data_IF_790780265349
#
_entry.id   IF_790780265349
#
_cell.length_a   1.000
_cell.length_b   1.000
_cell.length_c   1.000
_cell.angle_alpha   90.00
_cell.angle_beta   90.00
_cell.angle_gamma   90.00
#
_symmetry.space_group_name_H-M   'P 1'
#
loop_
_entity.id
_entity.type
_entity.pdbx_description
1 polymer ?
#
# COMPACT_ATOMS: atom_id res chain seq x y z
N UNK A 1 19.88 -9.58 28.79
CA UNK A 1 20.08 -8.45 28.26
C UNK A 1 21.22 -8.81 26.98
N UNK A 2 20.96 -8.77 25.79
CA UNK A 2 21.96 -8.63 24.91
C UNK A 2 21.51 -7.84 23.83
N UNK A 3 22.36 -6.65 23.99
CA UNK A 3 22.09 -5.32 22.85
C UNK A 3 22.54 -5.76 20.91
N UNK A 4 21.49 -5.91 20.27
CA UNK A 4 21.82 -6.03 18.84
C UNK A 4 21.42 -5.08 17.90
N UNK A 5 22.50 -4.58 17.17
CA UNK A 5 22.59 -2.97 16.36
C UNK A 5 21.31 -2.95 15.44
N UNK A 6 20.78 -1.83 14.91
CA UNK A 6 20.65 -1.81 13.60
C UNK A 6 21.47 -1.47 12.38
N UNK A 7 21.40 -2.59 11.57
CA UNK A 7 22.01 -2.50 10.29
C UNK A 7 21.23 -3.52 9.37
N UNK A 8 20.36 -2.21 8.41
CA UNK A 8 20.17 -3.20 7.54
C UNK A 8 19.03 -1.80 6.66
N UNK A 9 20.16 -0.61 6.18
CA UNK A 9 19.46 0.19 5.32
C UNK A 9 19.30 0.05 3.92
N UNK A 10 18.62 -0.91 3.10
CA UNK A 10 18.14 -1.34 1.88
C UNK A 10 18.49 0.17 1.12
N UNK A 11 19.39 0.53 -0.08
CA UNK A 11 19.09 1.75 -0.85
C UNK A 11 18.07 1.59 -1.80
N UNK A 12 16.92 2.68 -1.37
CA UNK A 12 15.96 3.13 -2.40
C UNK A 12 16.79 3.44 -3.72
N UNK A 13 16.32 2.26 -4.90
CA UNK A 13 16.97 2.65 -6.15
C UNK A 13 15.40 3.95 -6.66
N UNK A 14 16.20 4.79 -6.83
CA UNK A 14 15.61 6.15 -7.71
C UNK A 14 15.33 5.27 -9.11
N UNK A 15 13.94 5.32 -9.67
CA UNK A 15 14.08 5.07 -11.51
C UNK A 15 14.45 6.28 -11.67
N UNK A 16 15.40 6.08 -12.96
CA UNK A 16 15.79 7.30 -13.78
C UNK A 16 14.71 8.06 -14.52
N UNK A 17 14.76 9.31 -14.43
CA UNK A 17 13.81 9.93 -15.16
C UNK A 17 14.38 10.15 -16.95
N UNK A 18 13.43 9.39 -17.59
CA UNK A 18 13.39 9.17 -18.86
C UNK A 18 13.27 10.74 -19.28
N UNK A 19 13.77 11.48 -19.54
CA UNK A 19 13.45 13.10 -20.03
C UNK A 19 12.95 12.54 -21.65
N UNK A 20 11.97 13.43 -21.98
CA UNK A 20 11.15 13.76 -23.26
C UNK A 20 12.11 13.91 -24.69
N UNK A 21 12.24 12.92 -25.51
CA UNK A 21 13.08 13.22 -27.08
C UNK A 21 12.91 15.00 -27.26
N UNK A 22 13.81 15.54 -27.45
CA UNK A 22 13.96 16.85 -27.97
C UNK A 22 13.97 16.74 -29.54
N UNK A 23 12.89 17.09 -30.18
CA UNK A 23 13.46 17.11 -31.29
C UNK A 23 13.60 18.71 -32.12
N UNK A 24 14.98 19.44 -32.62
CA UNK A 24 15.17 20.11 -33.04
C UNK A 24 14.66 20.47 -34.30
N UNK A 25 14.47 21.50 -34.79
CA UNK A 25 14.32 21.71 -36.61
C UNK A 25 15.95 22.14 -37.48
N UNK A 26 16.03 21.27 -38.01
CA UNK A 26 17.07 21.25 -38.72
C UNK A 26 16.80 22.32 -39.89
N UNK A 27 17.69 23.39 -40.15
CA UNK A 27 17.73 24.50 -41.23
C UNK A 27 18.22 24.45 -42.60
N UNK A 28 17.87 24.57 -43.75
CA UNK A 28 18.38 25.26 -44.93
C UNK A 28 18.80 24.09 -45.55
N UNK A 29 19.45 24.67 -46.83
CA UNK A 29 19.04 25.39 -47.79
C UNK A 29 17.98 25.22 -49.34
N UNK A 30 17.58 26.26 -49.55
CA UNK A 30 18.04 27.38 -50.03
C UNK A 30 18.08 27.51 -51.63
N UNK A 31 17.02 27.51 -52.25
CA UNK A 31 16.98 27.33 -53.93
C UNK A 31 15.88 28.23 -54.46
N UNK A 32 16.49 29.37 -55.39
CA UNK A 32 15.97 30.29 -55.71
C UNK A 32 15.21 30.58 -57.17
N UNK A 33 13.66 31.19 -57.14
CA UNK A 33 13.14 31.46 -57.96
C UNK A 33 13.63 31.57 -59.38
N UNK A 34 13.53 32.35 -60.40
CA UNK A 34 13.49 33.46 -61.40
C UNK A 34 12.16 34.06 -61.76
N UNK A 35 12.22 35.23 -61.45
CA UNK A 35 11.24 35.93 -61.85
C UNK A 35 12.03 37.86 -62.79
N UNK A 36 11.20 37.17 -64.02
CA UNK A 36 11.07 38.68 -64.89
C UNK A 36 11.91 39.34 -65.40
N UNK A 37 12.07 39.75 -66.40
CA UNK A 37 12.78 40.60 -67.10
C UNK A 37 11.87 40.68 -69.06
N UNK A 38 10.84 41.92 -68.81
CA UNK A 38 10.04 42.37 -69.70
C UNK A 38 11.38 43.64 -70.34
N UNK A 39 11.46 43.37 -71.86
CA UNK A 39 12.11 45.17 -72.35
C UNK A 39 11.77 45.12 -73.58
N UNK A 40 11.15 46.16 -73.79
CA UNK A 40 10.01 46.57 -75.12
C UNK A 40 11.00 48.07 -75.71
N UNK A 41 10.83 47.66 -77.14
CA UNK A 41 10.81 49.12 -78.16
C UNK A 41 12.10 49.24 -78.74
N UNK A 42 12.18 49.57 -79.93
CA UNK A 42 12.25 50.64 -80.76
C UNK A 42 13.05 50.36 -82.23
N UNK A 43 12.01 50.58 -83.46
CA UNK A 43 12.60 50.57 -84.37
C UNK A 43 12.92 51.95 -84.75
N UNK A 44 13.08 52.59 -86.06
CA UNK A 44 13.62 52.67 -87.53
C UNK A 44 15.01 52.47 -88.46
N UNK A 45 15.05 52.13 -89.37
CA UNK A 45 14.57 51.83 -90.70
C UNK A 45 15.25 52.18 -91.85
N UNK A 46 14.75 51.42 -92.82
CA UNK A 46 15.51 52.00 -94.36
C UNK A 46 16.44 51.06 -95.20
N UNK A 47 16.47 49.98 -96.42
CA UNK A 47 17.27 49.68 -96.53
C UNK A 47 16.83 48.32 -97.70
N UNK A 48 15.84 49.04 -98.61
CA UNK A 48 15.73 47.71 -99.80
C UNK A 48 16.31 48.31 -100.97
N UNK A 49 16.38 47.79 -102.19
CA UNK A 49 16.17 46.40 -102.58
C UNK A 49 16.86 45.45 -103.67
N UNK A 50 16.99 44.21 -103.55
CA UNK A 50 17.15 43.79 -104.85
C UNK A 50 16.45 42.22 -105.12
N UNK A 51 15.59 41.80 -106.12
CA UNK A 51 14.73 41.17 -106.41
C UNK A 51 16.01 40.04 -106.81
N UNK A 52 15.43 38.79 -106.99
CA UNK A 52 15.14 37.96 -108.14
C UNK A 52 14.65 36.41 -107.54
N UNK A 53 14.07 36.02 -107.88
CA UNK A 53 13.65 34.59 -108.69
C UNK A 53 13.60 33.01 -107.88
N UNK A 54 12.74 32.34 -107.69
CA UNK A 54 12.30 31.64 -107.86
C UNK A 54 13.49 30.50 -107.79
N UNK A 55 13.60 28.98 -107.11
CA UNK A 55 12.96 28.08 -107.31
C UNK A 55 12.53 27.03 -106.26
N UNK A 56 11.64 25.80 -106.16
CA UNK A 56 11.58 24.48 -106.02
C UNK A 56 11.11 24.52 -104.24
N UNK A 57 10.62 24.05 -104.06
CA UNK A 57 10.35 22.95 -102.81
C UNK A 57 10.89 21.90 -103.22
N UNK A 58 11.81 20.94 -102.26
CA UNK A 58 11.77 19.51 -102.26
C UNK A 58 13.11 19.21 -101.18
N UNK A 59 13.34 18.18 -100.84
CA UNK A 59 12.45 17.96 -99.33
C UNK A 59 13.71 17.19 -98.04
N UNK A 60 13.86 17.95 -97.44
CA UNK A 60 15.08 17.38 -95.85
C UNK A 60 13.67 17.83 -94.63
N UNK A 61 13.13 17.70 -94.75
CA UNK A 61 12.22 17.67 -93.46
C UNK A 61 11.49 16.33 -92.77
N UNK A 62 11.72 15.45 -93.36
CA UNK A 62 11.05 14.56 -92.76
C UNK A 62 12.20 13.59 -91.50
N UNK A 63 13.38 14.04 -92.01
CA UNK A 63 14.54 13.29 -90.87
C UNK A 63 14.18 14.30 -89.68
N UNK A 64 13.83 15.60 -89.38
CA UNK A 64 14.04 16.49 -88.74
C UNK A 64 13.03 16.03 -87.86
N UNK A 65 11.49 16.11 -88.97
CA UNK A 65 10.34 15.57 -87.60
C UNK A 65 10.22 14.65 -86.92
N UNK A 66 10.77 13.43 -87.51
CA UNK A 66 11.13 12.22 -87.04
C UNK A 66 11.56 12.03 -85.75
N UNK A 67 13.30 12.94 -86.09
CA UNK A 67 14.08 13.27 -84.09
C UNK A 67 13.27 13.90 -83.40
N UNK A 68 12.27 14.90 -83.76
CA UNK A 68 11.42 15.62 -82.81
C UNK A 68 10.25 14.67 -82.15
N UNK A 69 9.44 13.81 -82.82
CA UNK A 69 8.87 13.09 -82.78
C UNK A 69 9.30 12.04 -81.51
N UNK A 70 10.57 11.28 -82.09
CA UNK A 70 11.13 10.47 -80.93
C UNK A 70 11.81 11.22 -79.64
N UNK A 71 12.08 12.13 -79.86
CA UNK A 71 12.81 12.88 -78.34
C UNK A 71 11.32 13.33 -77.52
N UNK A 72 10.03 13.57 -78.26
CA UNK A 72 9.14 14.34 -77.53
C UNK A 72 8.26 12.66 -76.97
N UNK A 73 8.54 11.24 -77.58
CA UNK A 73 8.15 10.15 -77.20
C UNK A 73 9.24 9.83 -76.28
N UNK A 74 10.49 9.98 -76.05
CA UNK A 74 11.46 9.78 -75.16
C UNK A 74 11.15 10.59 -73.98
N UNK A 75 10.80 11.89 -73.88
CA UNK A 75 10.57 12.83 -72.87
C UNK A 75 8.84 12.16 -72.16
N UNK A 76 8.23 12.08 -73.10
CA UNK A 76 7.07 11.87 -72.55
C UNK A 76 7.08 10.19 -71.85
N UNK A 77 7.73 9.10 -72.32
CA UNK A 77 7.83 8.04 -71.71
C UNK A 77 8.88 8.01 -70.05
N UNK A 78 10.14 8.83 -70.36
CA UNK A 78 10.26 9.58 -69.01
C UNK A 78 9.90 10.07 -68.00
N UNK A 79 8.73 11.38 -68.09
CA UNK A 79 7.62 12.05 -67.16
C UNK A 79 7.04 10.62 -66.98
N UNK A 80 6.04 9.68 -67.83
CA UNK A 80 5.56 8.54 -67.16
C UNK A 80 6.47 7.86 -66.22
N UNK A 81 7.49 7.87 -65.88
CA UNK A 81 8.52 7.05 -65.43
C UNK A 81 8.67 7.43 -64.49
N UNK A 82 8.63 9.09 -63.99
CA UNK A 82 8.88 9.65 -62.97
C UNK A 82 7.76 9.67 -62.15
N UNK A 83 6.31 10.26 -62.46
CA UNK A 83 5.07 9.39 -62.26
C UNK A 83 5.37 8.56 -61.24
N UNK A 84 5.46 7.57 -62.45
CA UNK A 84 4.92 6.41 -61.47
C UNK A 84 6.11 6.11 -60.42
N UNK A 85 7.30 6.87 -59.83
CA UNK A 85 8.68 6.80 -59.03
C UNK A 85 7.50 7.28 -58.28
N UNK A 86 7.47 8.61 -58.67
CA UNK A 86 6.75 9.38 -57.29
C UNK A 86 5.61 8.85 -56.71
N UNK A 87 4.84 8.47 -57.51
CA UNK A 87 3.62 7.57 -56.52
C UNK A 87 4.15 6.20 -55.88
N UNK A 88 4.60 5.58 -56.60
CA UNK A 88 4.74 4.41 -55.71
C UNK A 88 5.44 4.89 -54.34
N UNK A 89 6.57 5.58 -54.30
CA UNK A 89 7.28 6.56 -53.40
C UNK A 89 6.29 7.38 -52.02
N UNK A 90 4.97 7.97 -52.40
CA UNK A 90 3.91 8.56 -52.10
C UNK A 90 3.21 7.05 -51.40
N UNK A 91 3.05 6.35 -51.97
CA UNK A 91 2.28 5.22 -51.30
C UNK A 91 2.84 4.38 -50.17
N UNK A 92 4.50 4.59 -50.37
CA UNK A 92 5.23 3.95 -49.59
C UNK A 92 5.21 3.86 -48.16
N UNK A 93 5.55 5.88 -48.35
CA UNK A 93 5.63 6.54 -47.83
C UNK A 93 4.07 6.87 -46.64
N UNK A 94 3.41 6.73 -47.14
CA UNK A 94 1.56 6.63 -46.16
C UNK A 94 1.12 5.51 -45.39
N UNK A 95 2.17 4.23 -46.49
CA UNK A 95 1.93 3.23 -45.48
C UNK A 95 2.81 3.11 -44.52
N UNK A 96 3.38 3.47 -44.22
CA UNK A 96 4.62 3.76 -43.48
C UNK A 96 3.90 4.69 -42.25
N UNK A 97 3.90 5.72 -42.21
CA UNK A 97 3.15 6.95 -41.63
C UNK A 97 1.77 6.60 -40.57
N UNK A 98 0.92 5.89 -41.60
CA UNK A 98 -0.17 4.61 -40.77
C UNK A 98 0.11 4.32 -40.33
N UNK A 99 1.27 2.90 -40.23
CA UNK A 99 1.95 1.95 -39.54
C UNK A 99 2.21 3.10 -38.10
N UNK A 100 3.03 3.81 -38.33
CA UNK A 100 3.65 4.89 -36.90
C UNK A 100 2.26 5.47 -36.35
N UNK A 101 1.77 5.36 -37.07
CA UNK A 101 0.07 6.34 -36.35
C UNK A 101 -0.39 5.20 -35.54
N UNK A 102 -0.63 3.94 -35.85
CA UNK A 102 -1.33 2.93 -35.51
C UNK A 102 -0.43 2.30 -34.30
N UNK A 103 0.65 2.38 -34.64
CA UNK A 103 1.93 2.27 -33.06
C UNK A 103 1.63 2.98 -31.82
N UNK A 104 1.61 4.45 -32.02
CA UNK A 104 1.52 5.43 -31.67
C UNK A 104 0.06 5.61 -30.46
N UNK A 105 -0.58 5.17 -31.39
CA UNK A 105 -2.20 5.06 -30.81
C UNK A 105 -2.16 4.26 -29.98
N UNK A 106 -1.82 2.58 -30.56
CA UNK A 106 -1.53 1.36 -29.82
C UNK A 106 -1.00 1.62 -28.32
N UNK A 107 -0.06 1.99 -28.43
CA UNK A 107 0.93 2.14 -26.99
C UNK A 107 0.66 3.75 -26.38
N UNK A 108 -0.44 4.57 -26.64
CA UNK A 108 -0.99 5.53 -25.99
C UNK A 108 -2.21 4.36 -24.77
N UNK A 109 -3.02 3.89 -25.70
CA UNK A 109 -3.71 3.11 -25.20
C UNK A 109 -3.63 2.05 -24.28
N UNK A 110 -2.14 1.23 -24.64
CA UNK A 110 -1.49 0.38 -23.36
C UNK A 110 -1.18 1.06 -22.12
N UNK A 111 -0.51 2.59 -22.62
CA UNK A 111 -0.03 2.97 -21.12
C UNK A 111 -1.89 3.93 -20.44
N UNK A 112 -2.74 3.87 -21.35
CA UNK A 112 -3.75 4.41 -20.47
C UNK A 112 -4.59 3.26 -19.36
N UNK A 113 -4.67 1.94 -20.36
CA UNK A 113 -4.81 0.77 -19.51
C UNK A 113 -3.79 0.61 -18.39
N UNK A 114 -2.55 0.27 -18.29
CA UNK A 114 -1.74 0.16 -17.33
C UNK A 114 -1.60 1.35 -16.27
N UNK A 115 -2.26 2.52 -16.70
CA UNK A 115 -2.85 3.19 -15.24
C UNK A 115 -3.87 3.37 -14.95
N UNK A 116 -4.52 2.92 -15.87
CA UNK A 116 -6.11 2.35 -14.77
C UNK A 116 -5.71 1.02 -14.02
N UNK A 117 -5.09 0.24 -14.30
CA UNK A 117 -4.63 -1.42 -13.61
C UNK A 117 -3.59 -0.69 -12.04
N UNK A 118 -2.80 0.17 -12.38
CA UNK A 118 -2.12 0.88 -11.60
C UNK A 118 -2.93 1.58 -10.11
N UNK A 119 -3.51 2.26 -10.89
CA UNK A 119 -4.60 3.33 -9.66
C UNK A 119 -6.11 1.87 -9.52
N UNK A 120 -6.19 0.79 -9.74
CA UNK A 120 -6.86 -0.46 -9.68
C UNK A 120 -5.85 -1.06 -8.07
N UNK A 121 -4.68 -1.16 -8.88
CA UNK A 121 -3.35 -1.79 -7.28
C UNK A 121 -3.64 -0.94 -6.53
N UNK A 122 -3.23 0.49 -6.56
CA UNK A 122 -3.18 1.06 -5.43
C UNK A 122 -3.81 1.13 -4.68
N UNK A 123 -5.44 1.29 -5.20
CA UNK A 123 -7.05 1.58 -4.31
C UNK A 123 -6.99 0.11 -3.51
N UNK A 124 -6.44 -1.03 -4.19
CA UNK A 124 -6.42 -2.14 -3.51
C UNK A 124 -5.63 -2.18 -2.55
N UNK A 125 -4.22 -1.97 -2.42
CA UNK A 125 -3.19 -1.52 -1.73
C UNK A 125 -3.78 -1.03 -0.35
N UNK A 126 -4.45 0.47 -0.75
CA UNK A 126 -4.90 1.26 0.53
C UNK A 126 -6.19 0.50 1.19
N UNK A 127 -7.29 0.15 0.12
CA UNK A 127 -8.20 -1.21 1.22
C UNK A 127 -7.52 -1.73 1.99
N UNK A 128 -6.22 -2.32 1.61
CA UNK A 128 -5.40 -3.66 2.49
C UNK A 128 -5.11 -3.29 3.83
N UNK A 129 -4.26 -1.80 3.64
CA UNK A 129 -3.75 -1.21 4.49
C UNK A 129 -4.87 -0.99 6.04
N UNK A 130 -5.90 -0.34 5.29
CA UNK A 130 -7.18 0.17 6.16
C UNK A 130 -7.80 -1.03 6.47
N UNK A 131 -8.24 -2.18 6.22
CA UNK A 131 -8.12 -3.10 7.06
C UNK A 131 -7.14 -3.93 7.99
N UNK A 132 -5.84 -3.53 7.52
CA UNK A 132 -4.25 -4.32 8.61
C UNK A 132 -4.88 -3.26 9.53
N UNK A 133 -4.84 -1.71 9.80
CA UNK A 133 -5.11 -1.13 10.75
C UNK A 133 -6.16 -1.38 11.93
N UNK A 134 -7.62 -1.48 11.23
CA UNK A 134 -8.92 -1.85 11.89
C UNK A 134 -8.65 -3.34 12.59
N UNK A 135 -7.89 -4.04 11.93
CA UNK A 135 -7.49 -5.78 12.41
C UNK A 135 -6.70 -5.13 13.87
N UNK A 136 -5.56 -4.60 13.66
CA UNK A 136 -4.46 -3.97 14.58
C UNK A 136 -5.39 -3.24 15.45
N UNK A 137 -6.24 -2.24 15.86
CA UNK A 137 -7.12 -2.06 16.66
C UNK A 137 -7.64 -2.81 17.29
N UNK A 138 -8.44 -3.66 16.55
CA UNK A 138 -9.57 -4.51 17.02
C UNK A 138 -8.73 -5.90 17.94
N UNK A 139 -7.29 -6.04 17.64
CA UNK A 139 -6.45 -7.06 18.06
C UNK A 139 -5.56 -6.31 19.58
N UNK A 140 -5.86 -5.34 19.94
CA UNK A 140 -5.65 -4.13 20.46
C UNK A 140 -6.25 -4.03 21.72
N UNK A 141 -7.87 -3.72 21.30
CA UNK A 141 -8.62 -3.29 22.16
C UNK A 141 -8.92 -5.66 23.12
N UNK A 142 -8.94 -5.82 22.06
CA UNK A 142 -9.34 -7.49 22.87
C UNK A 142 -8.12 -7.74 23.81
N UNK A 143 -6.93 -7.23 23.38
CA UNK A 143 -5.88 -7.45 24.73
C UNK A 143 -6.13 -6.64 25.62
N UNK A 144 -6.88 -5.60 25.85
CA UNK A 144 -6.79 -4.48 26.62
C UNK A 144 -8.20 -5.12 27.80
N UNK A 145 -9.22 -5.69 26.75
CA UNK A 145 -10.48 -6.56 27.25
C UNK A 145 -9.67 -7.64 28.56
N UNK A 146 -8.80 -8.26 27.77
CA UNK A 146 -8.15 -9.33 28.23
C UNK A 146 -7.72 -8.94 29.09
N UNK A 147 -6.83 -8.12 29.57
CA UNK A 147 -6.52 -7.91 30.72
C UNK A 147 -6.95 -7.33 31.57
N UNK A 148 -7.78 -6.51 31.52
CA UNK A 148 -8.93 -5.69 32.28
C UNK A 148 -9.81 -7.12 33.14
N UNK A 149 -10.46 -8.07 32.30
CA UNK A 149 -11.19 -9.31 32.43
C UNK A 149 -9.83 -10.48 33.79
N UNK A 150 -8.83 -10.38 33.25
CA UNK A 150 -7.59 -10.93 34.00
C UNK A 150 -7.56 -10.12 35.34
N UNK A 151 -7.58 -9.17 35.85
CA UNK A 151 -7.55 -8.11 36.69
C UNK A 151 -8.82 -8.29 37.96
N UNK A 152 -9.97 -8.19 36.96
CA UNK A 152 -11.53 -7.87 37.83
C UNK A 152 -11.21 -9.94 37.89
N UNK A 153 -10.78 -11.02 37.60
CA UNK A 153 -10.76 -12.22 37.96
C UNK A 153 -9.77 -12.88 39.14
N UNK A 154 -9.07 -12.00 39.36
CA UNK A 154 -7.54 -11.85 40.63
C UNK A 154 -8.49 -11.50 41.50
N UNK A 155 -9.09 -9.67 40.99
CA UNK A 155 -9.99 -9.97 42.81
C UNK A 155 -11.02 -10.40 43.24
N UNK A 156 -11.47 -10.88 41.85
CA UNK A 156 -13.05 -12.25 42.41
C UNK A 156 -12.17 -13.25 43.12
N UNK A 157 -11.13 -13.80 43.11
CA UNK A 157 -10.46 -14.98 43.31
C UNK A 157 -9.57 -14.48 44.86
N UNK A 158 -9.20 -13.20 45.11
CA UNK A 158 -8.82 -12.81 46.45
C UNK A 158 -10.29 -12.44 47.34
N UNK A 159 -11.48 -12.05 46.73
CA UNK A 159 -12.45 -11.78 47.61
C UNK A 159 -13.12 -13.11 48.21
N UNK A 160 -13.26 -13.95 47.62
CA UNK A 160 -13.46 -15.29 47.44
C UNK A 160 -12.46 -16.44 48.74
N UNK A 161 -11.01 -15.91 48.33
CA UNK A 161 -9.96 -16.69 49.71
C UNK A 161 -10.26 -15.77 50.97
N UNK A 162 -10.41 -14.36 50.76
CA UNK A 162 -10.61 -13.53 51.95
C UNK A 162 -11.78 -14.46 52.59
N UNK A 163 -13.52 -14.34 51.89
CA UNK A 163 -14.47 -14.72 52.19
C UNK A 163 -14.15 -16.21 52.74
N UNK A 164 -13.29 -17.59 52.47
CA UNK A 164 -12.78 -18.65 52.56
C UNK A 164 -12.11 -18.70 54.34
N UNK A 165 -11.21 -17.85 53.98
CA UNK A 165 -10.20 -17.84 55.36
C UNK A 165 -11.14 -17.17 56.73
N UNK A 166 -11.75 -16.03 56.35
CA UNK A 166 -12.86 -15.51 57.64
C UNK A 166 -13.78 -16.62 57.83
N UNK A 167 -14.37 -17.35 56.90
CA UNK A 167 -15.23 -18.32 57.49
C UNK A 167 -14.78 -19.79 58.29
N UNK A 168 -13.13 -20.23 58.31
CA UNK A 168 -12.76 -21.42 58.63
C UNK A 168 -12.46 -20.50 60.05
N UNK A 169 -11.67 -19.07 60.43
CA UNK A 169 -11.65 -18.63 61.48
C UNK A 169 -12.79 -18.38 62.37
N UNK A 170 -13.39 -18.43 61.64
CA UNK A 170 -14.75 -17.85 62.30
C UNK A 170 -15.57 -19.48 63.20
N UNK A 171 -15.44 -20.51 62.52
CA UNK A 171 -15.32 -21.69 62.68
C UNK A 171 -14.47 -22.37 63.60
N UNK A 172 -13.24 -21.95 63.66
CA UNK A 172 -12.58 -22.37 64.58
C UNK A 172 -12.73 -21.96 66.27
N UNK A 173 -13.20 -20.89 65.85
CA UNK A 173 -13.72 -20.16 67.20
C UNK A 173 -14.93 -19.78 67.79
N UNK A 174 -16.09 -20.92 66.94
CA UNK A 174 -17.06 -21.37 67.09
C UNK A 174 -16.93 -22.47 68.14
N UNK A 175 -15.69 -23.56 67.33
CA UNK A 175 -15.72 -24.61 67.58
C UNK A 175 -14.96 -24.82 69.33
N UNK A 176 -14.10 -23.51 69.58
CA UNK A 176 -13.22 -23.49 70.75
C UNK A 176 -14.44 -22.96 71.86
N UNK A 177 -15.06 -21.92 71.32
CA UNK A 177 -16.27 -21.56 72.51
C UNK A 177 -17.21 -22.99 72.61
N UNK A 178 -17.23 -23.28 71.80
CA UNK A 178 -18.64 -24.58 72.24
C UNK A 178 -17.59 -26.03 73.34
N UNK A 179 -16.27 -26.12 72.66
CA UNK A 179 -15.41 -26.60 73.84
C UNK A 179 -15.66 -25.81 75.17
N UNK A 180 -15.09 -25.12 75.59
CA UNK A 180 -14.54 -23.93 76.63
C UNK A 180 -16.29 -23.89 77.26
N UNK A 181 -17.52 -23.88 76.77
CA UNK A 181 -18.53 -24.12 77.36
C UNK A 181 -19.43 -25.22 77.97
N UNK A 182 -18.57 -26.44 77.22
CA UNK A 182 -18.67 -27.76 77.36
C UNK A 182 -18.19 -28.24 78.68
N UNK A 183 -16.97 -27.60 78.87
CA UNK A 183 -15.47 -28.37 79.81
C UNK A 183 -15.75 -26.97 81.49
N UNK A 184 -16.76 -26.18 80.77
CA UNK A 184 -17.14 -25.55 82.39
C UNK A 184 -18.64 -26.04 82.63
N UNK A 185 -19.49 -26.37 81.82
CA UNK A 185 -20.53 -27.26 82.48
C UNK A 185 -20.15 -28.19 82.93
N UNK A 186 -19.02 -29.59 82.25
CA UNK A 186 -18.90 -30.31 83.70
C UNK A 186 -17.97 -29.86 85.04
N UNK A 187 -17.24 -29.17 84.25
CA UNK A 187 -16.62 -28.52 85.90
C UNK A 187 -17.84 -28.17 87.11
N UNK A 188 -18.73 -27.09 86.84
CA UNK A 188 -19.69 -27.37 87.56
C UNK A 188 -20.53 -28.51 88.13
N UNK A 189 -20.62 -29.46 87.34
CA UNK A 189 -21.08 -30.72 87.85
C UNK A 189 -20.73 -31.36 88.41
N UNK A 190 -18.92 -31.51 88.13
CA UNK A 190 -18.01 -31.76 89.52
C UNK A 190 -17.83 -30.73 91.02
N UNK A 191 -18.00 -30.11 90.76
CA UNK A 191 -18.14 -28.60 91.78
C UNK A 191 -20.08 -29.13 92.51
N UNK A 192 -20.66 -29.53 91.62
CA UNK A 192 -21.76 -30.04 92.53
C UNK A 192 -21.87 -31.02 93.30
N UNK A 193 -20.67 -32.07 92.75
CA UNK A 193 -20.88 -33.39 93.31
C UNK A 193 -19.58 -33.48 94.39
N UNK A 194 -18.90 -32.96 94.79
CA UNK A 194 -18.02 -32.71 95.07
C UNK A 194 -17.12 -33.78 95.94
N UNK A 195 -17.97 -34.36 96.85
CA UNK A 195 -18.09 -35.44 98.15
C UNK A 195 -17.64 -36.70 96.93
N UNK A 196 -17.59 -36.75 95.70
CA UNK A 196 -17.40 -37.87 95.29
C UNK A 196 -16.19 -37.90 94.22
N UNK A 197 -15.06 -36.83 94.88
CA UNK A 197 -14.16 -36.84 93.69
C UNK A 197 -13.20 -36.09 94.39
N UNK A 198 -11.94 -35.98 94.36
CA UNK A 198 -10.45 -35.86 94.90
C UNK A 198 -10.51 -34.56 94.41
N UNK A 199 -9.99 -33.89 95.48
CA UNK A 199 -9.97 -32.43 95.56
C UNK A 199 -8.92 -31.82 94.25
N UNK A 200 -7.62 -32.95 94.07
CA UNK A 200 -6.18 -31.79 93.36
C UNK A 200 -6.66 -32.36 91.92
N UNK A 201 -7.79 -33.45 91.83
CA UNK A 201 -7.98 -33.69 90.12
C UNK A 201 -9.24 -32.44 89.81
N UNK A 202 -10.12 -32.12 90.83
CA UNK A 202 -10.93 -30.99 90.11
C UNK A 202 -9.82 -29.56 90.13
N UNK A 203 -9.33 -29.31 90.76
CA UNK A 203 -7.98 -28.04 90.56
C UNK A 203 -7.39 -28.61 89.45
N UNK A 204 -6.91 -29.66 89.27
CA UNK A 204 -6.40 -29.84 87.64
C UNK A 204 -7.24 -29.83 86.41
N UNK A 205 -8.78 -29.98 86.37
CA UNK A 205 -9.49 -29.76 85.44
C UNK A 205 -10.03 -28.81 85.65
N UNK A 206 -10.00 -27.58 86.73
CA UNK A 206 -10.16 -26.31 86.74
C UNK A 206 -8.89 -25.60 85.67
N UNK A 207 -8.13 -25.78 86.02
CA UNK A 207 -7.11 -25.20 84.90
C UNK A 207 -6.83 -25.62 83.45
N UNK A 208 -7.50 -27.08 82.99
CA UNK A 208 -7.74 -27.87 81.80
C UNK A 208 -8.33 -26.56 81.05
N UNK A 209 -9.53 -26.30 81.89
CA UNK A 209 -10.88 -25.87 81.25
C UNK A 209 -10.21 -24.17 81.25
N UNK A 210 -9.37 -23.68 82.12
CA UNK A 210 -8.98 -22.50 82.01
C UNK A 210 -8.07 -21.91 80.95
N UNK A 211 -6.90 -23.14 80.00
CA UNK A 211 -6.44 -23.35 79.22
C UNK A 211 -7.43 -22.94 77.71
N UNK A 212 -8.31 -24.01 78.01
CA UNK A 212 -8.97 -24.36 76.95
C UNK A 212 -9.87 -23.04 76.53
N UNK A 213 -10.33 -22.17 77.60
CA UNK A 213 -10.88 -20.64 77.46
C UNK A 213 -9.95 -19.74 77.19
N UNK A 214 -8.71 -19.86 77.46
CA UNK A 214 -7.83 -18.70 77.04
C UNK A 214 -7.40 -19.11 75.55
N UNK A 215 -7.42 -20.22 75.22
CA UNK A 215 -7.05 -20.74 73.52
C UNK A 215 -8.36 -19.85 72.74
N UNK A 216 -9.49 -20.24 73.00
CA UNK A 216 -10.65 -19.75 72.64
C UNK A 216 -10.69 -18.04 72.54
N UNK A 217 -10.39 -17.63 73.70
CA UNK A 217 -10.49 -16.14 73.25
C UNK A 217 -9.23 -15.54 72.38
N UNK A 218 -7.76 -16.39 72.68
CA UNK A 218 -6.48 -16.28 71.47
C UNK A 218 -7.11 -16.26 70.20
N UNK A 219 -7.77 -17.20 70.06
CA UNK A 219 -8.02 -17.08 68.38
C UNK A 219 -8.89 -16.54 68.33
N UNK A 220 -9.83 -15.77 69.25
CA UNK A 220 -10.76 -15.06 68.55
C UNK A 220 -10.52 -13.40 68.60
N UNK A 221 -9.18 -13.28 69.56
CA UNK A 221 -8.34 -11.94 69.15
C UNK A 221 -7.46 -11.62 68.28
N UNK A 222 -6.99 -13.15 67.47
CA UNK A 222 -6.26 -13.22 66.29
C UNK A 222 -7.42 -12.87 65.18
N UNK A 223 -8.68 -13.50 65.35
CA UNK A 223 -9.54 -12.82 64.06
C UNK A 223 -10.27 -11.92 64.14
N UNK A 224 -9.99 -10.93 65.07
CA UNK A 224 -10.52 -9.62 65.42
C UNK A 224 -8.99 -9.10 65.16
N UNK A 225 -8.23 -9.13 65.36
CA UNK A 225 -6.92 -8.26 64.53
C UNK A 225 -6.48 -8.59 63.28
N UNK A 226 -6.92 -10.02 62.60
CA UNK A 226 -7.49 -9.95 60.75
C UNK A 226 -8.13 -9.10 60.46
N UNK A 227 -9.43 -8.95 61.06
CA UNK A 227 -10.41 -8.14 60.44
C UNK A 227 -10.10 -6.50 60.38
N UNK A 228 -9.19 -5.77 61.43
CA UNK A 228 -8.75 -4.81 61.73
C UNK A 228 -7.51 -4.48 60.85
N UNK A 229 -7.25 -5.03 60.08
CA UNK A 229 -5.55 -4.74 59.07
C UNK A 229 -6.17 -4.73 57.95
#
# INVERSE_FOLDING_TARGET
MPRGTPADAVPAARPGAVGPPSFAPAAGPGGAAPGAASATATAPGDGAPASDDAAATRPRRRRGAVVAVVVLALALAAALGVGAYLWLTTTRWQETSAGWEAQARGLGQDVAQLRTELDGANAELESARTQLTAAQDRISDLANEKAQLGDENEASQQYLDYQSRVSDAAGKVAAALGQCTTAQTQLIGYLNNRDAYDPADIDRFADQVGVLCQEATDANAQLQQELAG
#
